data_IF_133649594582
#
_entry.id   IF_133649594582
#
_cell.length_a   1.000
_cell.length_b   1.000
_cell.length_c   1.000
_cell.angle_alpha   90.00
_cell.angle_beta   90.00
_cell.angle_gamma   90.00
#
_symmetry.space_group_name_H-M   'P 1'
#
loop_
_entity.id
_entity.type
_entity.pdbx_description
1 polymer ?
#
# COMPACT_ATOMS: atom_id res chain seq x y z
N UNK A 1 -17.35 1.48 24.24
CA UNK A 1 -16.28 2.64 24.95
C UNK A 1 -14.82 2.07 24.48
N UNK A 2 -14.98 3.01 23.48
CA UNK A 2 -13.36 3.70 22.91
C UNK A 2 -12.63 4.25 23.54
N UNK A 3 -11.32 4.30 23.98
CA UNK A 3 -10.29 5.12 23.85
C UNK A 3 -9.88 5.98 22.51
N UNK A 4 -9.78 7.36 22.10
CA UNK A 4 -9.09 7.39 21.04
C UNK A 4 -7.37 7.80 21.30
N UNK A 5 -7.04 7.75 20.04
CA UNK A 5 -5.19 8.51 20.57
C UNK A 5 -4.90 9.26 19.20
N UNK A 6 -4.35 10.27 19.50
CA UNK A 6 -2.94 10.79 17.93
C UNK A 6 -2.59 9.48 17.82
N UNK A 7 -1.70 10.35 16.66
CA UNK A 7 -0.60 9.48 16.18
C UNK A 7 0.75 9.46 17.41
N UNK A 8 1.15 10.57 18.09
CA UNK A 8 2.17 10.26 19.27
C UNK A 8 1.63 9.35 20.47
N UNK A 9 0.20 8.76 20.19
CA UNK A 9 -0.24 8.51 21.53
C UNK A 9 -0.90 8.82 22.38
N UNK A 10 -1.01 9.91 22.44
CA UNK A 10 -1.81 11.11 23.11
C UNK A 10 -3.24 10.76 23.17
N UNK A 11 -4.08 11.23 24.31
CA UNK A 11 -5.64 10.37 24.73
C UNK A 11 -6.49 11.76 24.18
N UNK A 12 -7.04 11.68 23.11
CA UNK A 12 -7.97 12.47 22.67
C UNK A 12 -9.71 12.09 22.49
N UNK A 13 -10.29 13.07 22.39
CA UNK A 13 -11.75 13.32 22.28
C UNK A 13 -11.79 12.34 20.96
N UNK A 14 -13.27 11.77 21.01
CA UNK A 14 -13.93 11.29 19.55
C UNK A 14 -14.05 12.02 18.99
N UNK A 15 -14.20 13.39 19.23
CA UNK A 15 -14.58 14.74 18.25
C UNK A 15 -13.31 15.19 17.48
N UNK A 16 -11.92 15.15 18.45
CA UNK A 16 -11.01 15.40 18.29
C UNK A 16 -9.87 14.16 17.25
N UNK A 17 -10.52 13.24 17.23
CA UNK A 17 -10.06 12.31 16.26
C UNK A 17 -11.30 11.71 14.63
N UNK A 18 -12.12 12.24 15.15
CA UNK A 18 -13.20 12.24 13.83
C UNK A 18 -12.95 13.40 12.84
N UNK A 19 -12.58 14.57 13.44
CA UNK A 19 -12.18 16.16 12.69
C UNK A 19 -10.81 15.48 11.46
N UNK A 20 -9.72 14.57 12.62
CA UNK A 20 -8.52 14.29 11.98
C UNK A 20 -7.87 13.08 11.62
N UNK A 21 -8.86 12.21 11.58
CA UNK A 21 -8.77 11.12 11.15
C UNK A 21 -8.82 10.82 9.68
N UNK A 22 -8.81 11.58 8.89
CA UNK A 22 -9.08 11.70 7.84
C UNK A 22 -7.23 11.74 7.08
N UNK A 23 -6.25 12.50 8.26
CA UNK A 23 -4.60 13.03 7.70
C UNK A 23 -4.26 11.48 8.29
N UNK A 24 -4.68 10.83 8.87
CA UNK A 24 -3.92 9.39 9.56
C UNK A 24 -4.17 8.38 8.75
N UNK A 25 -5.45 8.28 8.08
CA UNK A 25 -6.20 6.67 7.98
C UNK A 25 -6.64 7.18 6.47
N UNK A 26 -6.23 6.02 5.55
CA UNK A 26 -6.91 6.25 3.82
C UNK A 26 -8.26 6.42 3.95
N UNK A 27 -8.55 7.95 3.49
CA UNK A 27 -9.94 8.10 3.06
C UNK A 27 -10.55 7.23 2.09
N UNK A 28 -11.89 7.60 1.57
CA UNK A 28 -12.50 6.17 0.82
C UNK A 28 -11.61 6.67 -1.04
N UNK A 29 -11.28 8.04 -1.28
CA UNK A 29 -11.16 8.43 -2.10
C UNK A 29 -9.11 7.98 -2.28
N UNK A 30 -8.56 7.82 -0.83
CA UNK A 30 -7.42 7.50 -1.01
C UNK A 30 -6.92 6.31 -2.10
N UNK A 31 -8.52 4.99 -1.15
CA UNK A 31 -8.86 3.51 -1.54
C UNK A 31 -9.06 3.64 -2.63
N UNK A 32 -9.78 4.26 -3.54
CA UNK A 32 -10.38 4.56 -4.82
C UNK A 32 -9.15 4.82 -5.86
N UNK A 33 -7.84 6.09 -5.70
CA UNK A 33 -6.73 5.87 -6.43
C UNK A 33 -5.84 5.09 -6.61
N UNK A 34 -5.63 4.21 -5.03
CA UNK A 34 -4.49 2.93 -4.92
C UNK A 34 -5.11 2.09 -5.60
N UNK A 35 -6.63 1.59 -5.68
CA UNK A 35 -7.27 0.67 -6.59
C UNK A 35 -7.31 1.07 -7.88
N UNK A 36 -6.98 2.26 -8.36
CA UNK A 36 -6.87 2.31 -9.95
C UNK A 36 -5.41 2.48 -10.51
N UNK A 37 -4.54 1.64 -9.70
CA UNK A 37 -3.54 1.48 -9.98
C UNK A 37 -3.22 0.10 -10.06
N UNK A 38 -4.53 -0.66 -9.26
CA UNK A 38 -3.90 -1.98 -9.28
C UNK A 38 -4.16 -2.56 -10.85
N UNK A 39 -3.36 -2.79 -11.41
CA UNK A 39 -3.20 -3.13 -13.20
C UNK A 39 -2.42 -4.26 -12.78
N UNK A 40 -2.76 -5.92 -12.91
CA UNK A 40 -1.73 -6.73 -13.65
C UNK A 40 -0.58 -7.12 -14.54
N UNK A 41 0.33 -6.90 -14.27
CA UNK A 41 1.90 -6.91 -14.88
C UNK A 41 2.09 -8.45 -15.33
N UNK A 42 2.20 -9.17 -16.06
CA UNK A 42 2.23 -11.09 -16.22
C UNK A 42 3.75 -10.82 -17.40
N UNK A 43 4.18 -9.92 -18.09
CA UNK A 43 5.23 -10.07 -18.53
C UNK A 43 6.73 -9.97 -17.94
N UNK A 44 7.52 -11.30 -18.00
CA UNK A 44 8.05 -11.64 -17.26
C UNK A 44 9.67 -10.25 -17.54
N UNK A 45 10.34 -10.18 -16.32
CA UNK A 45 11.10 -8.60 -16.48
C UNK A 45 10.41 -7.26 -16.80
N UNK A 46 8.72 -7.12 -16.59
CA UNK A 46 8.27 -5.67 -16.35
C UNK A 46 7.34 -5.94 -14.70
N UNK A 47 7.46 -4.87 -14.38
CA UNK A 47 6.81 -3.80 -13.26
C UNK A 47 5.97 -3.29 -13.55
N UNK A 48 4.59 -3.63 -12.13
CA UNK A 48 3.46 -1.99 -12.52
C UNK A 48 4.72 -0.38 -11.90
N UNK A 49 3.93 0.45 -12.70
CA UNK A 49 4.98 1.84 -12.67
C UNK A 49 4.54 2.42 -11.26
N UNK A 50 3.46 1.93 -9.99
CA UNK A 50 3.39 2.06 -8.83
C UNK A 50 4.83 1.16 -7.81
N UNK A 51 5.25 0.65 -8.25
CA UNK A 51 6.74 -0.34 -7.27
C UNK A 51 7.88 -0.21 -8.07
N UNK A 52 9.03 0.07 -7.40
CA UNK A 52 10.46 -0.40 -8.17
C UNK A 52 10.55 -2.05 -8.37
N UNK A 53 11.40 -2.08 -9.43
CA UNK A 53 11.74 -3.60 -9.43
C UNK A 53 12.69 -4.21 -8.13
N UNK A 54 12.80 -5.09 -7.49
CA UNK A 54 13.61 -5.71 -6.42
C UNK A 54 14.86 -6.10 -7.20
N UNK A 55 15.64 -5.87 -6.10
CA UNK A 55 16.84 -5.49 -6.18
C UNK A 55 17.93 -7.32 -6.44
N UNK A 56 16.99 -8.48 -6.13
CA UNK A 56 17.54 -9.10 -6.98
C UNK A 56 16.52 -10.38 -7.27
N UNK A 57 16.57 -11.32 -8.25
CA UNK A 57 15.56 -12.55 -8.26
C UNK A 57 15.61 -13.28 -6.95
N UNK A 58 14.93 -14.86 -7.37
CA UNK A 58 14.82 -15.71 -5.93
C UNK A 58 16.06 -16.93 -6.44
N UNK A 59 16.23 -17.45 -5.57
CA UNK A 59 16.91 -18.61 -5.71
C UNK A 59 18.10 -18.59 -6.70
N UNK A 60 19.14 -17.34 -7.13
CA UNK A 60 20.08 -17.22 -7.97
C UNK A 60 19.50 -17.32 -8.81
N UNK A 61 17.87 -16.99 -9.99
CA UNK A 61 17.21 -16.42 -10.81
C UNK A 61 17.16 -15.25 -11.38
N UNK A 62 17.99 -14.54 -12.23
CA UNK A 62 17.50 -13.30 -12.86
C UNK A 62 16.09 -12.28 -12.52
N UNK A 63 16.12 -11.35 -12.41
CA UNK A 63 14.55 -10.98 -12.06
C UNK A 63 13.61 -10.83 -13.30
N UNK A 64 13.97 -11.11 -14.63
CA UNK A 64 13.41 -11.30 -15.87
C UNK A 64 12.83 -13.26 -15.52
N UNK A 65 13.43 -13.97 -14.65
CA UNK A 65 13.24 -15.28 -15.01
C UNK A 65 12.06 -15.62 -14.96
N UNK A 66 11.02 -16.50 -15.69
CA UNK A 66 9.86 -16.90 -15.95
C UNK A 66 9.26 -18.06 -14.71
N UNK A 67 8.66 -16.84 -13.89
CA UNK A 67 8.73 -17.12 -12.32
C UNK A 67 7.67 -18.39 -12.14
N UNK A 68 6.15 -17.56 -12.93
CA UNK A 68 4.93 -18.59 -12.94
C UNK A 68 4.61 -18.68 -14.69
N UNK A 69 4.17 -19.80 -14.82
CA UNK A 69 3.67 -20.37 -16.34
C UNK A 69 2.04 -20.64 -16.10
N UNK A 70 1.68 -19.66 -16.80
CA UNK A 70 0.25 -19.66 -16.65
C UNK A 70 -0.87 -20.68 -17.15
#
# INVERSE_FOLDING_TARGET
>A
TGHHFDIGGNPITAEQFEQRKAQWLPTIEDREYVRSLMHPVVEPGKIANWISPPAAGVKGKPFEFEYVRL
#
